data_IF_058028531456
#
_entry.id   IF_058028531456
#
_cell.length_a   1.000
_cell.length_b   1.000
_cell.length_c   1.000
_cell.angle_alpha   90.00
_cell.angle_beta   90.00
_cell.angle_gamma   90.00
#
_symmetry.space_group_name_H-M   'P 1'
#
loop_
_entity.id
_entity.type
_entity.pdbx_description
1 polymer ?
#
# COMPACT_ATOMS: atom_id res chain seq x y z
N UNK A 1 27.49 -34.01 73.76
CA UNK A 1 27.05 -32.64 73.74
C UNK A 1 27.71 -32.49 72.04
N UNK A 2 26.19 -32.15 71.69
CA UNK A 2 25.83 -32.27 70.48
C UNK A 2 25.53 -31.06 69.82
N UNK A 3 26.08 -30.17 69.23
CA UNK A 3 26.15 -28.82 68.66
C UNK A 3 25.48 -28.88 66.93
N UNK A 4 24.27 -28.69 67.18
CA UNK A 4 23.15 -28.68 66.13
C UNK A 4 23.83 -27.29 65.30
N UNK A 5 24.44 -27.25 63.95
CA UNK A 5 24.49 -26.01 62.86
C UNK A 5 23.40 -26.19 61.70
N UNK A 6 22.61 -24.85 62.16
CA UNK A 6 21.64 -24.19 61.73
C UNK A 6 21.89 -23.92 59.66
N UNK A 7 21.45 -24.60 58.98
CA UNK A 7 21.78 -23.70 57.52
C UNK A 7 21.10 -23.48 57.00
N UNK A 8 20.88 -21.67 56.91
CA UNK A 8 20.06 -21.01 56.46
C UNK A 8 20.23 -21.09 55.18
N UNK A 9 19.30 -21.59 54.18
CA UNK A 9 19.56 -21.51 52.60
C UNK A 9 18.42 -19.74 52.44
N UNK A 10 18.92 -19.16 51.62
CA UNK A 10 18.64 -18.27 51.56
C UNK A 10 18.38 -18.22 50.05
N UNK A 11 16.49 -18.23 49.73
CA UNK A 11 16.31 -18.19 48.30
C UNK A 11 16.09 -17.31 47.78
N UNK A 12 17.37 -16.48 46.81
CA UNK A 12 17.43 -15.36 45.89
C UNK A 12 16.26 -15.45 45.06
N UNK A 13 15.14 -15.37 44.92
CA UNK A 13 14.18 -15.15 44.07
C UNK A 13 14.28 -14.20 42.98
N UNK A 14 14.64 -14.28 41.82
CA UNK A 14 15.14 -13.64 40.44
C UNK A 14 13.90 -13.61 40.02
N UNK A 15 13.28 -12.66 40.00
CA UNK A 15 12.09 -11.85 39.22
C UNK A 15 12.71 -11.44 37.98
N UNK A 16 12.67 -12.91 37.05
CA UNK A 16 12.47 -12.13 35.63
C UNK A 16 11.80 -11.04 35.07
N UNK A 17 11.95 -9.81 35.01
CA UNK A 17 11.15 -9.00 34.29
C UNK A 17 10.66 -9.13 32.78
N UNK A 18 9.85 -9.80 32.72
CA UNK A 18 9.45 -10.26 31.55
C UNK A 18 8.78 -8.86 30.72
N UNK A 19 10.21 -8.59 29.84
CA UNK A 19 9.76 -7.45 29.07
C UNK A 19 8.99 -8.16 27.94
N UNK A 20 7.48 -7.70 28.21
CA UNK A 20 6.63 -8.08 27.54
C UNK A 20 6.73 -7.09 26.20
N UNK A 21 7.42 -7.64 25.43
CA UNK A 21 7.56 -7.41 23.67
C UNK A 21 6.02 -7.71 23.70
N UNK A 22 4.93 -6.85 23.14
CA UNK A 22 3.45 -7.32 22.79
C UNK A 22 4.03 -8.60 21.27
N UNK A 23 3.61 -9.48 21.40
CA UNK A 23 3.54 -10.82 20.50
C UNK A 23 2.71 -10.38 19.97
N UNK A 24 3.43 -9.14 18.98
CA UNK A 24 2.31 -8.80 17.73
C UNK A 24 1.73 -10.13 16.62
N UNK A 25 0.75 -10.60 16.25
CA UNK A 25 0.55 -11.19 14.95
C UNK A 25 0.53 -10.90 14.13
N UNK A 26 0.59 -12.06 12.60
CA UNK A 26 0.31 -11.83 11.69
C UNK A 26 -1.42 -11.16 11.22
N UNK A 27 -1.40 -9.93 10.06
CA UNK A 27 -2.77 -9.27 10.04
C UNK A 27 -3.69 -10.85 9.37
N UNK A 28 -4.52 -11.06 9.54
CA UNK A 28 -5.98 -12.27 10.03
C UNK A 28 -7.18 -11.79 8.57
N UNK A 29 -7.55 -12.31 7.90
CA UNK A 29 -9.02 -11.95 7.11
C UNK A 29 -10.38 -12.47 7.65
N UNK A 30 -10.89 -12.34 8.38
CA UNK A 30 -12.08 -12.78 8.30
C UNK A 30 -13.19 -12.10 7.58
N UNK A 31 -13.88 -12.77 6.48
CA UNK A 31 -15.31 -12.51 5.88
C UNK A 31 -14.14 -10.95 5.31
N UNK A 32 -14.90 -10.03 5.76
CA UNK A 32 -14.58 -8.50 5.17
C UNK A 32 -13.87 -7.48 6.78
N UNK A 33 -13.59 -8.31 7.41
CA UNK A 33 -13.00 -7.67 9.03
C UNK A 33 -11.51 -8.28 8.29
N UNK A 34 -10.71 -7.37 8.93
CA UNK A 34 -8.77 -7.36 9.19
C UNK A 34 -9.11 -7.61 10.35
N UNK A 35 -8.44 -8.47 11.23
CA UNK A 35 -7.86 -9.04 12.65
C UNK A 35 -6.05 -9.01 12.32
N UNK A 36 -5.56 -7.80 13.52
CA UNK A 36 -4.99 -8.04 13.78
C UNK A 36 -4.72 -8.34 15.69
N UNK A 37 -3.95 -9.32 15.99
CA UNK A 37 -3.92 -10.10 17.22
C UNK A 37 -5.52 -10.45 17.43
N UNK A 38 -6.13 -11.00 16.86
CA UNK A 38 -7.52 -11.58 16.81
C UNK A 38 -8.40 -10.32 17.21
N UNK A 39 -8.18 -8.84 16.91
CA UNK A 39 -8.51 -7.78 17.65
C UNK A 39 -9.23 -7.33 15.98
N UNK A 40 -10.58 -6.32 15.28
CA UNK A 40 -10.85 -6.13 14.20
C UNK A 40 -9.64 -5.04 14.11
N UNK A 41 -8.87 -5.02 13.22
CA UNK A 41 -7.95 -3.47 12.55
C UNK A 41 -8.83 -2.49 12.33
N UNK A 42 -8.70 -1.42 13.48
CA UNK A 42 -8.96 -0.05 12.85
C UNK A 42 -8.10 1.39 13.44
N UNK A 43 -7.53 1.48 11.86
CA UNK A 43 -6.15 2.30 11.57
C UNK A 43 -6.33 3.50 10.98
N UNK A 44 -5.98 5.02 10.75
CA UNK A 44 -5.99 5.26 9.85
C UNK A 44 -4.01 6.10 10.18
N UNK A 45 -3.24 5.65 8.83
CA UNK A 45 -1.59 5.17 8.78
C UNK A 45 -1.17 6.42 7.72
N UNK A 46 -0.24 5.88 7.02
CA UNK A 46 0.28 7.11 6.64
C UNK A 46 0.92 6.54 5.35
N UNK A 47 1.11 7.23 4.00
CA UNK A 47 1.96 6.72 3.00
C UNK A 47 3.05 7.37 3.54
N UNK A 48 4.50 6.99 3.10
CA UNK A 48 5.51 7.19 2.82
C UNK A 48 6.48 6.82 1.60
N UNK A 49 6.16 7.34 0.46
CA UNK A 49 6.35 6.74 -0.54
C UNK A 49 8.03 6.56 -1.02
N UNK A 50 8.96 7.28 -0.55
CA UNK A 50 10.26 7.41 -0.57
C UNK A 50 11.36 6.80 0.41
N UNK A 51 10.39 5.81 1.30
CA UNK A 51 11.01 5.50 2.43
C UNK A 51 12.12 4.76 2.71
N UNK A 52 11.98 3.44 1.49
CA UNK A 52 13.16 2.56 1.05
C UNK A 52 14.04 3.20 0.46
N UNK A 53 13.40 4.60 0.05
CA UNK A 53 14.19 5.27 -1.49
C UNK A 53 15.59 6.18 -0.71
N UNK A 54 15.32 6.50 0.19
CA UNK A 54 15.67 6.78 1.52
C UNK A 54 16.83 6.30 2.08
N UNK A 55 16.47 4.98 2.75
CA UNK A 55 17.42 3.80 3.03
C UNK A 55 18.65 3.42 1.86
N UNK A 56 17.91 3.48 0.81
CA UNK A 56 18.88 3.16 -0.50
C UNK A 56 20.08 4.08 -0.64
N UNK A 57 19.70 5.31 -0.31
CA UNK A 57 20.41 6.73 -0.73
C UNK A 57 21.64 6.63 0.30
N UNK A 58 21.35 6.28 1.67
CA UNK A 58 21.78 6.08 3.33
C UNK A 58 22.22 7.50 3.59
N UNK A 59 23.43 7.62 4.52
CA UNK A 59 23.68 9.34 5.35
C UNK A 59 22.84 10.13 5.66
N UNK A 60 22.39 11.27 5.29
CA UNK A 60 21.34 11.98 5.66
C UNK A 60 20.08 11.81 5.35
N UNK A 61 19.93 10.99 4.50
CA UNK A 61 18.62 10.49 3.89
C UNK A 61 17.78 9.74 4.50
N UNK A 62 18.77 8.57 4.86
CA UNK A 62 18.46 7.55 5.52
C UNK A 62 17.91 7.96 6.99
N UNK A 63 18.72 9.05 7.94
CA UNK A 63 18.61 9.78 8.85
C UNK A 63 16.99 10.15 8.86
N UNK A 64 17.03 11.15 7.91
CA UNK A 64 15.69 11.68 7.65
C UNK A 64 14.26 10.73 7.92
N UNK A 65 14.26 9.66 6.69
CA UNK A 65 14.01 8.45 7.12
C UNK A 65 13.40 8.00 8.28
N UNK A 66 14.35 8.23 9.14
CA UNK A 66 14.61 7.47 10.62
C UNK A 66 13.48 8.69 11.64
N UNK A 67 13.55 9.58 11.22
CA UNK A 67 12.91 10.44 12.07
C UNK A 67 11.67 10.38 11.53
N UNK A 68 11.42 10.26 10.11
CA UNK A 68 9.81 10.50 9.79
C UNK A 68 9.01 9.34 9.98
N UNK A 69 9.55 8.11 10.66
CA UNK A 69 9.26 6.84 10.77
C UNK A 69 9.08 7.39 12.67
N UNK A 70 9.82 7.58 13.44
CA UNK A 70 9.79 7.49 14.68
C UNK A 70 8.76 9.06 14.86
N UNK A 71 8.52 9.99 14.54
CA UNK A 71 7.13 10.90 14.27
C UNK A 71 6.17 10.42 13.90
N UNK A 72 6.01 9.75 12.82
CA UNK A 72 4.88 8.87 12.06
C UNK A 72 4.44 7.96 14.16
N UNK A 73 4.96 7.43 14.62
CA UNK A 73 4.78 6.47 15.40
C UNK A 73 4.56 6.96 16.76
N UNK A 74 4.94 8.56 16.38
CA UNK A 74 4.67 9.57 18.05
C UNK A 74 3.47 9.92 18.17
N UNK A 75 3.13 9.87 16.54
CA UNK A 75 1.35 10.53 16.11
C UNK A 75 0.50 9.16 16.42
N UNK A 76 0.64 8.54 16.60
CA UNK A 76 -0.16 6.85 16.33
C UNK A 76 -0.05 6.52 15.43
N UNK A 77 0.44 6.77 14.23
CA UNK A 77 0.04 6.29 12.53
C UNK A 77 1.14 5.25 12.78
N UNK A 78 0.79 3.77 12.86
CA UNK A 78 1.58 2.78 13.20
C UNK A 78 1.51 1.40 11.99
N UNK A 79 1.40 2.01 10.96
CA UNK A 79 1.86 1.68 9.59
C UNK A 79 2.05 2.89 8.69
N UNK A 80 2.91 1.94 7.65
CA UNK A 80 3.47 3.17 6.77
C UNK A 80 3.47 2.27 5.22
N UNK A 81 2.60 2.80 4.55
CA UNK A 81 2.85 2.60 3.00
C UNK A 81 4.08 3.12 1.98
N UNK A 82 4.97 2.11 2.06
CA UNK A 82 5.83 3.04 0.59
C UNK A 82 6.61 1.84 -0.51
N UNK A 83 7.01 2.52 -2.07
CA UNK A 83 7.70 1.71 -2.82
C UNK A 83 8.52 0.72 -2.36
N UNK A 84 8.25 -0.43 -2.12
CA UNK A 84 9.26 -1.54 -1.75
C UNK A 84 10.25 -1.95 -2.93
N UNK A 85 10.20 -0.82 -3.75
CA UNK A 85 11.19 -1.35 -4.94
C UNK A 85 12.08 0.06 -5.04
N UNK A 86 13.18 0.14 -6.12
CA UNK A 86 13.65 1.30 -6.66
C UNK A 86 13.23 1.43 -7.92
N UNK A 87 14.04 2.35 -8.16
CA UNK A 87 13.80 3.31 -9.89
C UNK A 87 14.74 2.84 -10.75
N UNK A 88 14.30 2.70 -12.09
CA UNK A 88 15.36 2.30 -12.99
C UNK A 88 15.67 3.47 -13.81
N UNK A 89 17.15 3.95 -14.35
CA UNK A 89 17.82 3.06 -13.68
C UNK A 89 18.84 3.65 -12.66
N UNK A 90 18.04 4.71 -11.89
CA UNK A 90 18.65 5.26 -10.25
C UNK A 90 19.01 4.38 -9.49
N UNK A 91 18.15 3.75 -9.20
CA UNK A 91 18.56 2.85 -7.85
C UNK A 91 18.35 1.33 -8.41
N UNK A 92 17.88 1.08 -9.26
CA UNK A 92 17.43 -0.63 -9.27
C UNK A 92 18.85 -1.46 -10.12
N UNK A 93 19.74 -0.28 -10.75
CA UNK A 93 21.61 -0.68 -11.26
C UNK A 93 22.08 -1.41 -10.39
N UNK A 94 21.51 -0.95 -9.08
CA UNK A 94 22.17 -1.33 -7.49
C UNK A 94 21.98 -2.55 -7.30
N UNK A 95 20.51 -3.15 -7.78
CA UNK A 95 19.96 -4.15 -6.99
C UNK A 95 20.69 -5.57 -7.26
N UNK A 96 21.74 -5.82 -8.24
CA UNK A 96 22.59 -6.72 -8.44
C UNK A 96 23.36 -6.75 -7.26
N UNK A 97 23.70 -5.82 -6.54
CA UNK A 97 24.76 -5.45 -5.40
C UNK A 97 23.86 -6.54 -4.39
N UNK A 98 23.26 -7.47 -4.18
CA UNK A 98 22.54 -7.46 -3.26
C UNK A 98 23.03 -7.51 -2.16
N UNK A 99 24.02 -7.33 -1.30
CA UNK A 99 24.31 -7.01 0.14
C UNK A 99 23.98 -5.66 0.51
N UNK A 100 24.55 -4.89 -0.47
CA UNK A 100 23.87 -3.42 -0.23
C UNK A 100 22.38 -2.67 -0.36
N UNK A 101 21.55 -3.66 -1.05
CA UNK A 101 20.24 -3.36 -1.30
C UNK A 101 19.52 -4.27 -0.19
N UNK A 102 20.10 -5.50 -0.38
CA UNK A 102 19.04 -5.72 1.02
C UNK A 102 19.40 -5.48 2.81
N UNK A 103 20.65 -5.46 2.78
CA UNK A 103 21.22 -4.46 3.92
C UNK A 103 20.14 -2.90 3.83
N UNK A 104 19.90 -2.18 3.24
CA UNK A 104 19.09 -1.33 3.04
C UNK A 104 17.72 -1.37 3.65
N UNK A 105 17.30 -2.85 2.95
CA UNK A 105 16.12 -2.83 3.45
C UNK A 105 16.15 -3.86 4.71
N UNK A 106 16.74 -4.25 4.86
CA UNK A 106 17.02 -4.81 6.70
C UNK A 106 16.96 -4.11 7.90
N UNK A 107 17.52 -2.73 7.21
CA UNK A 107 17.63 -1.61 8.26
C UNK A 107 16.56 -1.01 8.47
N UNK A 108 15.83 -0.82 7.08
CA UNK A 108 13.95 -0.07 7.21
C UNK A 108 13.24 -1.02 8.35
N UNK A 109 13.41 -2.62 8.13
CA UNK A 109 12.37 -3.73 8.88
C UNK A 109 12.89 -3.81 10.45
N UNK A 110 14.26 -3.53 10.30
CA UNK A 110 14.61 -3.22 12.15
C UNK A 110 14.26 -1.66 12.48
N UNK A 111 14.57 -1.12 11.86
CA UNK A 111 14.34 0.49 12.66
C UNK A 111 12.43 0.67 12.41
N UNK A 112 11.84 0.16 11.73
CA UNK A 112 9.87 0.23 11.62
C UNK A 112 10.18 -0.69 13.26
N UNK A 113 10.02 -2.21 13.05
CA UNK A 113 9.97 -2.92 14.29
C UNK A 113 10.70 -2.06 15.55
N UNK A 114 11.31 -1.27 15.67
CA UNK A 114 11.62 -0.51 16.88
C UNK A 114 10.75 0.29 17.13
N UNK A 115 10.70 0.75 15.78
CA UNK A 115 9.09 1.99 16.39
C UNK A 115 8.25 1.74 16.53
N UNK A 116 7.76 0.29 16.96
CA UNK A 116 6.35 -0.15 16.50
C UNK A 116 5.44 -0.02 15.06
N UNK A 117 6.20 0.44 14.19
CA UNK A 117 5.10 0.52 12.93
C UNK A 117 5.89 -0.67 11.99
N UNK A 118 4.28 -0.68 11.65
CA UNK A 118 4.20 -2.22 10.38
C UNK A 118 4.25 -1.17 9.54
N UNK A 119 4.91 -2.29 8.04
CA UNK A 119 5.27 -1.62 6.98
C UNK A 119 4.22 -2.55 5.84
N UNK A 120 4.13 -1.71 4.53
CA UNK A 120 3.12 -1.94 3.72
C UNK A 120 3.94 -1.87 2.42
N UNK A 121 5.21 -2.87 1.78
CA UNK A 121 5.62 -2.77 0.71
C UNK A 121 4.60 -2.33 -0.53
N UNK A 122 4.58 -1.94 -1.64
CA UNK A 122 4.30 -2.43 -2.75
C UNK A 122 5.57 -2.84 -3.55
N UNK A 123 5.64 -4.13 -3.94
CA UNK A 123 6.34 -4.81 -4.40
C UNK A 123 6.38 -4.17 -6.13
N UNK A 124 5.53 -3.41 -7.09
CA UNK A 124 5.83 -3.32 -8.33
C UNK A 124 5.14 -1.88 -7.95
N UNK A 125 6.03 -0.61 -7.77
CA UNK A 125 5.29 0.60 -7.83
C UNK A 125 4.89 1.36 -9.44
N UNK A 126 5.95 1.30 -9.93
CA UNK A 126 6.02 2.01 -11.41
C UNK A 126 5.50 0.95 -12.35
N UNK A 127 4.73 0.38 -13.16
CA UNK A 127 4.36 -0.09 -13.96
C UNK A 127 5.92 -0.48 -15.13
N UNK A 128 6.50 0.55 -15.84
CA UNK A 128 7.52 0.63 -16.77
C UNK A 128 8.52 0.26 -16.43
N UNK A 129 8.86 0.38 -15.08
CA UNK A 129 10.06 -0.32 -14.35
C UNK A 129 11.34 -1.60 -14.81
N UNK A 130 10.22 -2.74 -14.85
CA UNK A 130 10.86 -3.71 -15.23
C UNK A 130 10.79 -3.94 -16.74
N UNK A 131 10.17 -3.39 -17.49
CA UNK A 131 9.94 -3.32 -19.03
C UNK A 131 11.20 -2.67 -19.13
N UNK A 132 11.10 -1.40 -18.71
CA UNK A 132 12.84 -0.45 -19.07
C UNK A 132 14.05 -1.45 -18.54
N UNK A 133 14.28 -1.96 -17.62
CA UNK A 133 14.99 -2.57 -17.04
C UNK A 133 15.57 -3.97 -18.41
N UNK A 134 14.45 -4.64 -18.83
CA UNK A 134 14.18 -5.82 -19.84
C UNK A 134 14.25 -4.94 -21.38
N UNK A 135 14.10 -3.49 -21.73
CA UNK A 135 14.03 -3.30 -23.10
C UNK A 135 12.57 -3.90 -23.66
N UNK A 136 11.98 -3.98 -22.86
CA UNK A 136 10.83 -4.54 -23.20
C UNK A 136 9.44 -3.82 -23.00
N UNK A 137 8.02 -3.74 -23.53
CA UNK A 137 6.91 -2.93 -23.48
C UNK A 137 6.29 -3.65 -21.90
N UNK A 138 5.16 -2.44 -21.69
CA UNK A 138 4.53 -3.12 -20.52
C UNK A 138 3.78 -3.98 -20.43
N UNK A 139 3.10 -4.41 -22.03
CA UNK A 139 2.22 -5.25 -22.25
C UNK A 139 3.02 -6.56 -22.15
N UNK A 140 4.51 -6.35 -22.61
CA UNK A 140 5.23 -8.12 -22.61
C UNK A 140 5.39 -8.33 -21.29
N UNK A 141 5.13 -7.70 -19.95
CA UNK A 141 5.27 -7.78 -18.88
C UNK A 141 4.11 -8.33 -18.26
N UNK A 142 2.55 -8.22 -18.47
CA UNK A 142 1.24 -8.14 -18.00
C UNK A 142 1.29 -9.48 -18.77
N UNK A 143 1.25 -9.45 -20.36
CA UNK A 143 0.33 -10.65 -21.12
C UNK A 143 1.61 -11.58 -21.13
N UNK A 144 3.19 -11.73 -21.53
CA UNK A 144 3.66 -12.91 -21.29
C UNK A 144 4.61 -13.50 -20.26
N UNK A 145 4.43 -14.55 -19.78
CA UNK A 145 4.86 -15.05 -18.59
C UNK A 145 6.56 -15.18 -18.86
N UNK A 146 6.64 -15.60 -20.36
CA UNK A 146 7.86 -15.86 -20.40
C UNK A 146 8.72 -14.46 -21.01
N UNK A 147 8.41 -13.17 -20.76
CA UNK A 147 9.01 -11.95 -20.82
C UNK A 147 10.07 -12.01 -19.91
N UNK A 148 11.71 -11.35 -20.42
CA UNK A 148 12.19 -10.99 -19.28
C UNK A 148 12.05 -9.88 -18.39
N UNK A 149 10.75 -8.99 -18.51
CA UNK A 149 10.75 -7.73 -17.39
C UNK A 149 9.61 -8.87 -16.89
N UNK A 150 9.05 -9.95 -17.01
CA UNK A 150 8.27 -10.84 -15.74
C UNK A 150 9.36 -11.44 -15.59
N UNK A 151 10.10 -11.99 -15.85
CA UNK A 151 11.52 -13.38 -14.71
C UNK A 151 12.09 -12.29 -13.87
N UNK A 152 12.44 -10.62 -14.18
CA UNK A 152 13.03 -9.90 -13.53
C UNK A 152 12.07 -9.60 -11.76
N UNK A 153 10.62 -9.14 -12.44
CA UNK A 153 10.01 -8.73 -11.52
C UNK A 153 9.40 -10.16 -10.63
N UNK A 154 9.49 -11.17 -11.12
CA UNK A 154 9.30 -12.52 -10.20
C UNK A 154 10.55 -12.52 -8.97
N UNK A 155 12.01 -12.69 -9.92
CA UNK A 155 12.69 -12.94 -9.25
C UNK A 155 12.65 -11.72 -7.99
N UNK A 156 12.91 -10.81 -8.35
CA UNK A 156 12.64 -9.29 -7.08
C UNK A 156 11.27 -10.13 -6.51
N UNK A 157 10.13 -10.20 -6.47
CA UNK A 157 9.34 -10.37 -5.97
C UNK A 157 9.52 -11.31 -4.78
N UNK A 158 10.02 -12.68 -5.48
CA UNK A 158 10.59 -13.81 -4.97
C UNK A 158 11.30 -13.29 -3.49
N UNK A 159 12.43 -12.89 -4.16
CA UNK A 159 13.72 -12.52 -2.73
C UNK A 159 13.37 -11.86 -1.73
N UNK A 160 12.46 -10.56 -2.27
CA UNK A 160 11.71 -9.81 -0.92
C UNK A 160 10.94 -10.47 0.05
N UNK A 161 10.14 -11.18 -0.60
CA UNK A 161 8.98 -11.67 0.04
C UNK A 161 9.76 -13.31 0.49
N UNK A 162 10.50 -14.18 0.66
CA UNK A 162 11.12 -15.01 0.86
C UNK A 162 11.98 -14.68 1.94
N UNK A 163 12.48 -13.50 2.05
CA UNK A 163 13.69 -12.52 2.96
C UNK A 163 12.38 -12.19 4.72
N UNK A 164 11.59 -11.78 4.19
CA UNK A 164 10.54 -11.25 5.27
C UNK A 164 9.26 -12.19 5.39
N UNK A 165 9.17 -12.93 4.54
CA UNK A 165 7.87 -13.80 4.72
C UNK A 165 7.65 -14.42 6.42
N UNK A 166 8.62 -14.27 7.40
CA UNK A 166 8.10 -14.96 8.98
C UNK A 166 8.37 -13.55 9.66
N UNK A 167 8.08 -11.87 9.24
CA UNK A 167 8.41 -11.15 9.79
C UNK A 167 7.30 -10.19 10.07
N UNK A 168 6.57 -10.22 11.24
CA UNK A 168 5.66 -9.93 11.43
C UNK A 168 5.45 -8.08 11.36
N UNK A 169 6.58 -7.34 11.46
CA UNK A 169 6.88 -5.93 10.67
C UNK A 169 6.12 -5.63 9.22
N UNK A 170 6.10 -6.37 8.41
CA UNK A 170 5.52 -6.62 7.17
C UNK A 170 3.94 -6.97 7.47
N UNK A 171 3.11 -5.58 7.25
CA UNK A 171 1.59 -5.93 7.23
C UNK A 171 1.02 -6.65 6.46
N UNK A 172 1.18 -6.51 5.43
CA UNK A 172 0.83 -7.62 4.09
C UNK A 172 1.52 -6.79 3.07
N UNK A 173 1.67 -7.76 2.16
CA UNK A 173 2.28 -7.25 0.42
C UNK A 173 1.41 -6.43 -0.42
N UNK A 174 1.83 -5.65 -1.08
CA UNK A 174 1.30 -5.21 -2.08
C UNK A 174 1.87 -4.86 -3.70
N UNK A 175 0.82 -5.48 -4.61
CA UNK A 175 1.38 -5.92 -5.51
C UNK A 175 1.81 -4.96 -6.89
N UNK A 176 0.93 -3.98 -6.94
CA UNK A 176 1.64 -2.96 -7.81
C UNK A 176 0.90 -1.31 -7.22
N UNK A 177 1.28 -0.47 -7.67
CA UNK A 177 0.38 0.81 -7.59
C UNK A 177 -0.36 1.57 -9.19
N UNK A 178 -1.89 1.84 -8.41
CA UNK A 178 -2.87 2.22 -9.49
C UNK A 178 -2.74 1.47 -11.21
N UNK A 179 -2.29 0.38 -11.15
CA UNK A 179 -2.28 0.05 -12.81
C UNK A 179 -3.64 -0.09 -12.83
N UNK A 180 -4.41 -0.31 -12.19
CA UNK A 180 -6.48 -0.51 -12.96
C UNK A 180 -6.21 0.91 -13.63
N UNK A 181 -5.81 2.30 -13.24
CA UNK A 181 -5.72 3.42 -13.69
C UNK A 181 -5.50 3.45 -15.32
N UNK A 182 -4.33 2.40 -15.88
CA UNK A 182 -3.81 2.23 -16.92
C UNK A 182 -4.81 0.96 -18.40
N UNK A 183 -5.58 0.66 -17.37
CA UNK A 183 -6.21 -0.48 -18.22
C UNK A 183 -7.68 0.06 -19.09
N UNK A 184 -7.97 -0.86 -20.61
CA UNK A 184 -8.70 -0.50 -21.13
C UNK A 184 -9.17 1.01 -21.83
N UNK A 185 -8.07 1.93 -21.98
CA UNK A 185 -7.92 3.07 -22.44
C UNK A 185 -7.95 3.34 -23.98
N UNK A 186 -7.46 2.34 -24.53
CA UNK A 186 -7.37 2.40 -26.15
C UNK A 186 -6.09 2.72 -26.64
N UNK A 187 -5.90 2.27 -27.87
CA UNK A 187 -4.28 2.88 -28.51
C UNK A 187 -4.25 4.23 -29.10
N UNK A 188 -4.87 5.47 -28.15
CA UNK A 188 -4.93 7.02 -28.11
C UNK A 188 -4.43 7.92 -27.45
N UNK A 189 -4.03 7.30 -26.09
CA UNK A 189 -4.02 8.43 -25.38
C UNK A 189 -2.30 7.73 -25.20
N UNK A 190 -1.69 9.41 -25.05
CA UNK A 190 -0.35 9.11 -24.37
C UNK A 190 -0.37 9.23 -23.00
N UNK A 191 -0.11 7.96 -22.23
CA UNK A 191 -0.62 8.05 -20.41
C UNK A 191 0.64 9.47 -20.31
N UNK A 192 0.70 10.27 -19.83
CA UNK A 192 0.76 11.27 -18.90
C UNK A 192 0.15 10.67 -17.86
N UNK A 193 0.89 9.91 -16.42
CA UNK A 193 1.01 9.93 -15.58
C UNK A 193 1.07 11.59 -15.34
N UNK A 194 -0.30 12.89 -15.73
CA UNK A 194 -0.16 14.00 -15.20
C UNK A 194 0.18 14.30 -13.93
N UNK A 195 1.73 14.63 -13.98
CA UNK A 195 1.65 15.09 -12.38
C UNK A 195 2.98 14.12 -11.65
N UNK A 196 3.70 12.79 -11.85
CA UNK A 196 4.56 12.30 -11.59
C UNK A 196 5.73 12.25 -12.41
N UNK A 197 6.33 13.34 -12.42
CA UNK A 197 7.42 13.98 -13.42
C UNK A 197 9.10 12.69 -12.56
N UNK A 198 8.59 11.62 -13.12
CA UNK A 198 9.47 10.52 -12.62
C UNK A 198 10.76 10.60 -13.76
N UNK A 199 11.00 11.36 -14.08
CA UNK A 199 12.06 11.64 -15.67
C UNK A 199 13.39 11.67 -15.44
N UNK A 200 13.20 12.32 -13.44
CA UNK A 200 14.46 12.23 -13.12
C UNK A 200 15.00 11.24 -11.96
N UNK A 201 14.21 10.18 -12.07
CA UNK A 201 14.49 9.22 -11.58
C UNK A 201 14.33 8.06 -12.47
N UNK A 202 14.64 8.30 -13.70
CA UNK A 202 14.89 6.95 -14.64
C UNK A 202 13.93 6.71 -15.42
N UNK A 203 12.26 7.05 -15.06
CA UNK A 203 11.00 6.47 -16.22
C UNK A 203 10.65 7.31 -17.08
N UNK A 204 10.49 6.35 -18.46
CA UNK A 204 10.18 7.11 -19.64
C UNK A 204 9.12 8.04 -19.85
N UNK A 205 9.22 8.83 -20.05
CA UNK A 205 8.14 9.78 -20.07
C UNK A 205 6.99 9.85 -21.27
N UNK A 206 7.05 8.98 -22.38
CA UNK A 206 6.54 8.12 -23.53
C UNK A 206 6.55 6.68 -23.53
N UNK A 207 4.81 6.80 -23.44
CA UNK A 207 4.72 5.15 -23.80
C UNK A 207 4.07 5.26 -24.96
N UNK A 208 4.75 3.62 -25.69
CA UNK A 208 4.13 3.23 -26.99
C UNK A 208 2.90 2.59 -27.23
N UNK A 209 2.43 2.46 -28.55
CA UNK A 209 0.87 1.66 -28.32
C UNK A 209 1.30 0.09 -27.34
N UNK A 210 2.26 -0.39 -27.54
CA UNK A 210 3.12 -1.42 -27.20
C UNK A 210 2.27 -1.61 -25.58
N UNK A 211 2.66 -0.44 -24.94
CA UNK A 211 2.53 0.04 -23.05
C UNK A 211 0.91 -0.42 -23.37
N UNK A 212 0.15 -0.50 -23.91
CA UNK A 212 -1.30 -0.21 -23.45
C UNK A 212 -2.04 -1.82 -23.28
N UNK A 213 -2.73 -1.75 -22.27
CA UNK A 213 -2.73 -3.22 -21.77
C UNK A 213 -4.64 -3.24 -21.51
N UNK A 214 -5.02 -4.58 -21.28
CA UNK A 214 -6.47 -4.60 -21.46
C UNK A 214 -6.74 -4.93 -19.03
N UNK A 215 -8.03 -4.76 -18.92
CA UNK A 215 -8.57 -4.89 -17.72
C UNK A 215 -8.12 -6.98 -17.44
N UNK A 216 -8.31 -7.19 -18.39
CA UNK A 216 -7.78 -8.98 -18.52
C UNK A 216 -5.98 -9.07 -18.58
N UNK A 217 -5.41 -8.13 -18.92
CA UNK A 217 -4.10 -8.43 -18.99
C UNK A 217 -3.61 -8.08 -17.63
N UNK A 218 -4.02 -6.89 -16.89
CA UNK A 218 -3.61 -6.91 -15.76
C UNK A 218 -4.47 -7.96 -14.85
N UNK A 219 -5.47 -8.55 -14.98
CA UNK A 219 -5.91 -9.53 -13.80
C UNK A 219 -4.82 -10.23 -13.92
N UNK A 220 -4.58 -11.12 -15.21
CA UNK A 220 -3.76 -12.24 -15.23
C UNK A 220 -2.31 -12.02 -14.78
N UNK A 221 -1.61 -10.59 -15.14
CA UNK A 221 -0.30 -10.53 -14.14
C UNK A 221 -0.71 -10.31 -12.61
N UNK A 222 -1.92 -9.80 -12.08
CA UNK A 222 -2.03 -10.26 -10.68
C UNK A 222 -2.19 -10.94 -10.05
N UNK A 223 -2.92 -11.71 -10.88
CA UNK A 223 -3.11 -13.50 -10.48
C UNK A 223 -1.87 -14.29 -10.27
N UNK A 224 -0.86 -13.86 -11.69
CA UNK A 224 0.54 -14.94 -11.57
C UNK A 224 1.61 -13.96 -10.59
N UNK A 225 1.33 -12.97 -10.43
CA UNK A 225 2.39 -12.18 -9.06
C UNK A 225 1.51 -12.43 -8.14
N UNK A 226 0.59 -13.06 -7.24
CA UNK A 226 0.20 -13.07 -6.17
C UNK A 226 0.06 -14.69 -5.74
N UNK A 227 0.36 -15.37 -6.93
CA UNK A 227 0.60 -16.79 -7.16
C UNK A 227 2.14 -16.90 -6.93
N UNK A 228 2.79 -16.37 -7.69
CA UNK A 228 4.49 -16.10 -7.39
C UNK A 228 4.61 -15.55 -5.81
N UNK A 229 3.81 -15.01 -5.38
CA UNK A 229 4.71 -14.42 -3.71
C UNK A 229 3.48 -15.68 -2.95
N UNK A 230 2.57 -15.76 -3.07
CA UNK A 230 1.63 -17.27 -1.78
C UNK A 230 2.75 -18.41 -2.13
N UNK A 231 3.16 -18.45 -2.84
CA UNK A 231 4.36 -19.58 -3.37
C UNK A 231 5.48 -19.81 -2.17
N UNK A 232 5.65 -18.36 -1.84
CA UNK A 232 6.67 -18.82 -0.56
C UNK A 232 6.48 -17.69 0.66
N UNK A 233 5.04 -17.33 0.37
CA UNK A 233 4.48 -16.69 1.81
C UNK A 233 3.22 -17.18 1.82
N UNK A 234 3.20 -17.72 2.96
CA UNK A 234 1.46 -18.36 3.38
C UNK A 234 0.83 -17.52 4.70
N UNK A 235 2.12 -16.54 5.19
CA UNK A 235 1.56 -15.72 6.26
C UNK A 235 0.89 -14.28 6.37
N UNK A 236 1.38 -14.30 5.12
CA UNK A 236 0.66 -12.52 4.93
C UNK A 236 0.00 -12.73 3.89
N UNK A 237 -0.81 -11.61 4.13
CA UNK A 237 -1.88 -11.06 3.20
C UNK A 237 -1.79 -10.64 2.34
N UNK A 238 -2.28 -10.47 0.60
CA UNK A 238 -2.16 -9.86 0.00
C UNK A 238 -3.20 -8.60 -1.11
N UNK A 239 -2.65 -7.21 -1.31
CA UNK A 239 -3.27 -6.73 -2.01
C UNK A 239 -3.04 -6.03 -3.42
N UNK A 240 -3.95 -5.50 -3.91
CA UNK A 240 -3.34 -5.19 -5.36
C UNK A 240 -2.64 -4.10 -5.98
N UNK A 241 -3.13 -2.95 -4.40
CA UNK A 241 -3.01 -1.33 -4.49
C UNK A 241 -3.21 -0.48 -5.93
N UNK A 242 -5.16 -1.30 -6.32
CA UNK A 242 -5.59 -0.99 -7.34
C UNK A 242 -5.84 0.88 -6.26
N UNK A 243 -6.14 1.87 -7.65
CA UNK A 243 -7.32 3.01 -7.28
C UNK A 243 -8.99 2.89 -7.41
N UNK A 244 -9.54 3.52 -6.93
CA UNK A 244 -11.03 2.95 -7.30
C UNK A 244 -11.06 2.78 -8.63
N UNK A 245 -12.05 1.85 -8.85
CA UNK A 245 -12.66 1.85 -10.26
C UNK A 245 -13.34 2.63 -11.04
N UNK A 246 -12.76 3.12 -12.42
CA UNK A 246 -13.37 4.29 -12.86
C UNK A 246 -14.97 3.62 -13.18
N UNK A 247 -15.81 4.72 -13.46
CA UNK A 247 -17.47 4.91 -14.11
C UNK A 247 -17.69 4.04 -14.55
N UNK A 248 -17.24 3.50 -15.58
CA UNK A 248 -17.49 2.65 -16.62
C UNK A 248 -16.24 1.31 -16.93
N UNK A 249 -15.66 0.95 -15.76
CA UNK A 249 -14.72 0.19 -15.74
C UNK A 249 -15.07 -1.17 -16.37
N UNK A 250 -15.90 -1.84 -16.00
CA UNK A 250 -16.67 -2.87 -16.25
C UNK A 250 -17.72 -2.93 -18.10
N UNK A 251 -17.92 -1.66 -17.99
CA UNK A 251 -18.49 -1.50 -19.31
C UNK A 251 -16.81 -1.55 -20.26
N UNK A 252 -16.30 -0.83 -19.75
CA UNK A 252 -15.16 -0.75 -20.83
C UNK A 252 -14.24 -2.06 -21.13
N UNK A 253 -14.09 -2.77 -19.88
CA UNK A 253 -13.57 -3.71 -20.22
C UNK A 253 -14.28 -5.01 -20.87
N UNK A 254 -15.31 -4.80 -20.93
CA UNK A 254 -16.45 -5.99 -21.98
C UNK A 254 -16.19 -5.64 -23.82
N UNK A 255 -15.73 -4.17 -24.04
CA UNK A 255 -15.78 -3.98 -25.31
C UNK A 255 -14.56 -3.99 -26.01
N UNK A 256 -13.49 -4.35 -25.16
CA UNK A 256 -11.88 -4.79 -25.53
C UNK A 256 -12.20 -3.65 -26.71
N UNK A 257 -11.80 -2.38 -26.79
CA UNK A 257 -11.17 -1.82 -27.61
C UNK A 257 -12.06 -0.48 -28.19
N UNK A 258 -13.08 -0.62 -28.15
CA UNK A 258 -13.90 0.51 -27.89
C UNK A 258 -14.46 1.08 -26.36
N UNK A 259 -14.21 2.73 -26.28
CA UNK A 259 -14.19 3.30 -25.28
C UNK A 259 -15.73 2.91 -24.92
N UNK A 260 -16.04 2.62 -23.89
CA UNK A 260 -17.58 2.57 -23.51
C UNK A 260 -18.41 2.84 -22.40
N UNK A 261 -18.22 4.50 -22.14
CA UNK A 261 -18.60 5.46 -20.78
C UNK A 261 -19.35 4.78 -20.11
N UNK A 262 -20.40 3.95 -20.35
CA UNK A 262 -21.57 4.18 -20.30
C UNK A 262 -21.65 3.77 -18.20
N UNK A 263 -21.98 4.45 -17.34
CA UNK A 263 -21.54 4.17 -16.20
C UNK A 263 -21.92 2.69 -15.44
N UNK A 264 -21.34 2.40 -14.60
CA UNK A 264 -21.71 0.84 -14.47
C UNK A 264 -22.50 0.63 -13.39
N UNK A 265 -23.53 -0.12 -13.07
CA UNK A 265 -24.27 -0.63 -12.10
C UNK A 265 -23.38 -0.92 -10.67
N UNK A 266 -24.41 -1.13 -9.55
CA UNK A 266 -23.64 -1.94 -8.36
C UNK A 266 -22.73 -2.67 -8.74
N UNK A 267 -23.55 -3.69 -9.52
CA UNK A 267 -23.58 -5.41 -10.17
C UNK A 267 -22.53 -5.18 -10.82
N UNK A 268 -22.39 -4.16 -11.99
CA UNK A 268 -20.86 -3.90 -12.33
C UNK A 268 -19.70 -4.02 -11.79
N UNK A 269 -19.80 -3.33 -10.76
CA UNK A 269 -18.58 -2.36 -10.13
C UNK A 269 -18.20 -3.79 -9.38
N UNK A 270 -19.15 -4.24 -8.57
CA UNK A 270 -18.89 -5.91 -7.57
C UNK A 270 -18.28 -6.66 -8.21
N UNK A 271 -18.94 -7.00 -9.70
CA UNK A 271 -18.11 -8.06 -10.47
C UNK A 271 -16.45 -7.69 -11.03
N UNK A 272 -16.30 -6.22 -11.38
CA UNK A 272 -15.11 -5.69 -11.81
C UNK A 272 -14.30 -6.13 -10.15
N UNK A 273 -15.00 -5.76 -9.23
CA UNK A 273 -14.04 -5.62 -8.14
C UNK A 273 -13.69 -7.12 -7.75
N UNK A 274 -14.36 -8.01 -8.06
CA UNK A 274 -14.19 -9.59 -7.49
C UNK A 274 -12.92 -9.99 -8.62
N UNK A 275 -13.25 -9.61 -9.73
CA UNK A 275 -12.24 -10.37 -11.19
C UNK A 275 -11.15 -9.46 -10.56
N UNK A 276 -11.03 -8.40 -10.49
CA UNK A 276 -9.42 -7.58 -10.54
C UNK A 276 -9.21 -8.13 -9.00
N UNK A 277 -9.83 -8.98 -8.03
CA UNK A 277 -8.90 -9.15 -6.73
C UNK A 277 -9.67 -10.36 -6.79
N UNK A 278 -9.28 -11.51 -7.36
CA UNK A 278 -9.62 -12.67 -7.45
C UNK A 278 -8.56 -13.87 -6.56
N UNK A 279 -8.42 -14.94 -6.05
CA UNK A 279 -7.90 -15.55 -5.27
C UNK A 279 -6.21 -15.82 -5.99
N UNK A 280 -5.49 -15.74 -5.51
CA UNK A 280 -5.21 -15.71 -4.19
C UNK A 280 -4.58 -14.11 -3.24
N UNK A 281 -5.12 -13.45 -3.88
CA UNK A 281 -5.21 -11.62 -3.63
C UNK A 281 -6.68 -11.65 -2.63
N UNK A 282 -6.04 -11.12 -1.45
CA UNK A 282 -7.02 -11.14 0.33
C UNK A 282 -7.77 -10.08 0.61
N UNK A 283 -7.05 -8.84 0.14
CA UNK A 283 -7.97 -7.50 0.12
C UNK A 283 -8.08 -6.68 -1.16
N UNK A 284 -8.99 -5.50 -0.84
CA UNK A 284 -9.25 -5.08 -1.88
C UNK A 284 -8.84 -3.76 -1.58
N UNK A 285 -7.97 -3.24 -2.76
CA UNK A 285 -7.81 -1.25 -2.20
C UNK A 285 -8.36 -0.87 -3.37
N UNK A 286 -8.55 0.80 -2.61
CA UNK A 286 -9.04 1.60 -3.56
C UNK A 286 -7.96 2.78 -3.22
N UNK A 287 -7.76 3.83 -4.08
CA UNK A 287 -7.36 5.10 -3.69
C UNK A 287 -8.22 6.09 -4.06
N UNK A 288 -8.35 6.69 -3.04
CA UNK A 288 -9.99 7.55 -3.36
C UNK A 288 -9.58 9.41 -2.87
N UNK A 289 -9.74 9.79 -3.48
CA UNK A 289 -9.15 10.86 -4.10
C UNK A 289 -10.21 11.85 -4.34
N UNK A 290 -10.39 13.54 -3.83
CA UNK A 290 -11.57 14.75 -3.85
C UNK A 290 -12.62 14.43 -5.14
N UNK A 291 -12.85 15.52 -5.78
CA UNK A 291 -13.61 15.58 -6.57
C UNK A 291 -13.93 14.85 -7.32
N UNK A 292 -12.46 13.80 -8.50
CA UNK A 292 -12.98 13.17 -9.42
C UNK A 292 -13.45 11.70 -9.16
N UNK A 293 -13.13 11.41 -7.99
CA UNK A 293 -13.58 10.11 -7.27
C UNK A 293 -14.78 10.28 -6.56
N UNK A 294 -15.35 11.09 -6.50
CA UNK A 294 -16.72 11.66 -6.13
C UNK A 294 -17.88 11.64 -7.51
N UNK A 295 -17.35 12.37 -8.16
CA UNK A 295 -17.85 12.63 -9.92
C UNK A 295 -18.49 11.18 -10.19
N UNK A 296 -17.28 10.10 -10.30
CA UNK A 296 -17.17 8.79 -11.38
C UNK A 296 -18.49 7.83 -10.72
N UNK A 297 -19.32 8.57 -9.50
CA UNK A 297 -20.30 7.79 -9.86
C UNK A 297 -21.72 8.74 -9.51
N UNK A 298 -21.71 9.76 -10.54
CA UNK A 298 -22.54 10.39 -10.69
C UNK A 298 -23.05 11.00 -9.60
N UNK A 299 -22.16 11.16 -8.65
CA UNK A 299 -22.60 12.09 -7.38
C UNK A 299 -22.22 13.57 -8.04
N UNK A 300 -23.25 14.25 -7.40
CA UNK A 300 -23.34 15.87 -7.59
C UNK A 300 -22.52 16.18 -5.86
N UNK A 301 -22.57 15.93 -4.98
CA UNK A 301 -22.05 15.87 -4.03
C UNK A 301 -20.84 16.26 -3.94
N UNK A 302 -20.36 17.27 -3.41
CA UNK A 302 -18.43 16.96 -3.40
C UNK A 302 -18.03 16.47 -2.00
N UNK A 303 -19.08 15.55 -1.25
CA UNK A 303 -18.73 14.99 -0.03
C UNK A 303 -18.43 13.38 -0.72
N UNK A 304 -17.24 12.57 0.09
CA UNK A 304 -17.36 11.64 -0.43
C UNK A 304 -18.04 10.67 0.19
N UNK A 305 -18.86 10.61 1.07
CA UNK A 305 -19.95 9.63 1.83
C UNK A 305 -20.49 8.16 1.16
N UNK A 306 -21.04 9.06 -0.01
CA UNK A 306 -21.59 8.26 -0.89
C UNK A 306 -21.24 6.99 -2.06
N UNK A 307 -19.62 8.03 -2.21
CA UNK A 307 -18.93 7.24 -3.39
C UNK A 307 -18.45 6.00 -2.53
N UNK A 308 -17.62 6.57 -1.56
CA UNK A 308 -17.36 5.46 -0.34
C UNK A 308 -18.37 4.33 -0.03
N UNK A 309 -19.38 4.86 -0.18
CA UNK A 309 -20.25 3.76 0.72
C UNK A 309 -20.62 2.52 -0.24
N UNK A 310 -20.76 3.22 -1.54
CA UNK A 310 -21.15 2.34 -3.15
C UNK A 310 -19.20 1.73 -3.14
N UNK A 311 -18.48 2.08 -3.08
CA UNK A 311 -17.27 1.14 -3.02
C UNK A 311 -17.17 0.10 -1.77
N UNK A 312 -17.75 0.65 -0.82
CA UNK A 312 -17.35 -0.09 0.47
C UNK A 312 -18.61 -1.85 0.08
N UNK A 313 -20.05 -0.95 -0.27
CA UNK A 313 -21.10 -2.10 -0.63
C UNK A 313 -20.91 -2.99 -2.09
N UNK A 314 -20.20 -2.92 -2.38
CA UNK A 314 -19.53 -3.80 -3.64
C UNK A 314 -18.27 -4.45 -3.21
N UNK A 315 -17.80 -4.30 -2.29
CA UNK A 315 -16.62 -5.01 -1.77
C UNK A 315 -17.42 -5.68 -1.05
N UNK A 316 -18.23 -5.69 0.16
CA UNK A 316 -18.79 -6.47 0.74
C UNK A 316 -19.53 -7.56 -0.26
N UNK A 317 -20.28 -7.46 -1.09
CA UNK A 317 -20.31 -8.47 -2.11
C UNK A 317 -19.70 -9.67 -2.86
N UNK A 318 -18.22 -8.87 -2.97
CA UNK A 318 -16.94 -9.36 -3.30
C UNK A 318 -16.96 -10.27 -1.59
N UNK A 319 -16.66 -10.14 -0.73
CA UNK A 319 -16.52 -10.91 0.69
C UNK A 319 -15.56 -10.74 0.87
N UNK A 320 -14.51 -9.59 0.92
CA UNK A 320 -13.33 -9.39 0.94
C UNK A 320 -12.99 -8.10 1.73
N UNK A 321 -12.05 -7.41 2.46
CA UNK A 321 -12.05 -6.39 3.15
C UNK A 321 -11.86 -4.46 2.07
N UNK A 322 -11.96 -4.28 2.31
CA UNK A 322 -12.19 -2.91 1.38
C UNK A 322 -11.11 -2.12 2.27
N UNK A 323 -9.65 -1.38 1.67
CA UNK A 323 -9.06 -0.35 2.55
C UNK A 323 -8.60 0.68 1.51
N UNK A 324 -8.59 1.48 1.87
CA UNK A 324 -8.43 2.62 1.30
C UNK A 324 -6.67 2.71 1.63
N UNK A 325 -5.74 2.93 0.30
CA UNK A 325 -4.72 2.57 0.41
C UNK A 325 -3.84 4.40 -0.13
N UNK A 326 -4.76 4.99 -0.64
CA UNK A 326 -3.97 6.37 -0.26
C UNK A 326 -5.33 7.30 -0.37
N UNK A 327 -5.59 8.35 0.27
CA UNK A 327 -6.28 9.65 0.13
C UNK A 327 -5.49 10.97 0.22
N UNK A 328 -6.10 11.82 -0.23
CA UNK A 328 -5.02 13.10 0.73
C UNK A 328 -6.31 14.46 -0.02
N UNK A 329 -6.03 15.50 0.24
CA UNK A 329 -5.85 16.96 -0.49
C UNK A 329 -4.86 18.17 -0.89
N UNK A 330 -4.42 18.79 -1.32
CA UNK A 330 -4.35 19.98 -1.16
C UNK A 330 -4.19 20.69 -0.24
N UNK A 331 -2.83 20.32 1.14
CA UNK A 331 -3.02 20.56 1.85
C UNK A 331 -2.54 22.07 2.33
N UNK A 332 -1.61 22.34 1.07
CA UNK A 332 -1.07 23.52 1.45
C UNK A 332 -2.23 24.98 0.97
N UNK A 333 -3.29 24.27 0.01
CA UNK A 333 -3.55 25.48 -0.36
C UNK A 333 -4.88 25.21 0.62
N UNK A 334 -5.19 24.14 1.02
CA UNK A 334 -6.62 23.67 2.13
C UNK A 334 -6.25 23.18 3.31
N UNK A 335 -5.48 23.80 4.25
CA UNK A 335 -5.20 23.37 5.24
C UNK A 335 -6.26 22.88 6.45
N UNK A 336 -7.37 23.47 6.14
CA UNK A 336 -8.62 22.79 7.22
C UNK A 336 -9.77 21.89 6.12
N UNK A 337 -9.12 21.09 5.32
CA UNK A 337 -9.76 20.22 3.98
C UNK A 337 -11.05 19.24 5.05
N UNK A 338 -12.12 19.80 4.28
CA UNK A 338 -13.24 19.49 4.60
C UNK A 338 -13.31 17.86 4.02
N UNK A 339 -12.46 17.67 2.82
CA UNK A 339 -12.55 16.51 2.18
C UNK A 339 -11.65 15.07 3.06
N UNK A 340 -10.69 15.51 3.56
CA UNK A 340 -9.55 14.77 4.07
C UNK A 340 -10.90 14.23 5.94
N UNK A 341 -10.95 15.26 6.25
CA UNK A 341 -12.68 15.19 7.19
C UNK A 341 -13.58 14.17 7.04
N UNK A 342 -14.19 13.99 5.88
CA UNK A 342 -15.31 13.82 5.40
C UNK A 342 -14.97 12.34 5.20
N UNK A 343 -13.60 11.93 4.54
CA UNK A 343 -13.16 10.22 4.21
C UNK A 343 -12.77 9.99 5.45
N UNK A 344 -12.19 10.59 6.57
CA UNK A 344 -12.19 10.10 7.73
C UNK A 344 -13.32 9.44 8.88
N UNK A 345 -14.51 10.42 8.68
CA UNK A 345 -15.32 10.48 9.14
C UNK A 345 -16.30 9.22 8.75
N UNK A 346 -16.08 9.11 7.34
CA UNK A 346 -17.18 8.20 6.51
C UNK A 346 -16.51 6.76 6.32
N UNK A 347 -14.98 6.37 6.51
CA UNK A 347 -14.21 5.36 6.96
C UNK A 347 -14.48 4.82 8.05
N UNK A 348 -14.73 5.38 9.62
CA UNK A 348 -15.09 5.25 10.58
C UNK A 348 -16.10 4.97 10.54
N UNK A 349 -17.13 5.70 10.20
CA UNK A 349 -18.51 5.13 10.05
C UNK A 349 -18.97 3.65 9.27
N UNK A 350 -17.95 3.50 7.99
CA UNK A 350 -18.52 2.44 7.06
C UNK A 350 -17.75 1.35 8.04
N UNK A 351 -16.84 1.30 9.06
CA UNK A 351 -15.35 0.65 9.53
C UNK A 351 -14.83 0.12 8.56
N UNK A 352 -14.33 0.92 7.72
CA UNK A 352 -13.40 0.28 7.02
C UNK A 352 -11.56 0.62 8.05
N UNK A 353 -11.10 -0.95 6.99
CA UNK A 353 -10.66 -1.43 8.70
C UNK A 353 -9.18 -0.20 8.74
N UNK A 354 -8.69 0.00 7.23
CA UNK A 354 -7.24 0.72 7.08
C UNK A 354 -7.71 2.08 5.97
N UNK A 355 -7.17 3.05 6.48
CA UNK A 355 -6.95 4.30 5.82
C UNK A 355 -5.68 5.12 5.49
N UNK A 356 -5.02 5.17 4.97
CA UNK A 356 -3.94 5.83 4.44
C UNK A 356 -4.01 6.87 3.77
N UNK A 357 -3.15 8.01 4.44
CA UNK A 357 -3.19 9.16 3.88
C UNK A 357 -1.88 9.82 2.73
N UNK A 358 -1.60 10.26 2.07
CA UNK A 358 -1.00 10.62 1.38
C UNK A 358 -0.99 11.79 1.72
N UNK A 359 0.73 12.53 2.04
CA UNK A 359 1.86 11.78 2.03
C UNK A 359 2.35 12.26 3.89
N UNK A 360 3.32 11.54 4.19
CA UNK A 360 4.06 11.66 5.51
C UNK A 360 5.19 12.27 4.71
N UNK A 361 5.61 13.46 5.69
CA UNK A 361 6.36 14.52 5.79
C UNK A 361 7.73 14.51 4.23
N UNK A 362 6.69 14.92 3.16
CA UNK A 362 7.04 14.70 1.97
C UNK A 362 7.23 16.72 1.36
N UNK A 363 8.51 17.30 2.26
CA UNK A 363 8.21 18.87 1.40
C UNK A 363 8.45 18.95 0.31
N UNK A 364 7.48 20.15 -0.43
CA UNK A 364 6.62 20.41 -1.27
C UNK A 364 6.06 19.08 -2.21
N UNK A 365 5.67 18.22 -1.75
CA UNK A 365 4.77 17.52 -2.40
C UNK A 365 3.13 18.63 -1.78
N UNK A 366 2.01 18.97 -2.25
CA UNK A 366 0.68 19.59 -2.23
C UNK A 366 0.14 18.86 -0.98
N UNK A 367 0.23 17.32 -0.92
CA UNK A 367 -0.09 16.75 -0.46
C UNK A 367 0.43 16.25 1.10
N UNK A 368 1.34 16.64 1.63
CA UNK A 368 2.31 16.88 2.60
C UNK A 368 1.42 16.67 3.78
N UNK A 369 1.83 15.76 4.53
CA UNK A 369 1.32 15.51 6.05
C UNK A 369 2.86 15.87 6.57
N UNK A 370 2.58 16.94 7.86
CA UNK A 370 4.18 16.88 8.93
C UNK A 370 3.26 17.72 9.92
N UNK A 371 3.58 17.35 11.39
CA UNK A 371 2.61 18.05 12.50
C UNK A 371 3.68 19.56 12.54
N UNK A 372 4.34 19.90 11.74
CA UNK A 372 4.80 21.43 11.80
C UNK A 372 4.39 21.89 10.52
N UNK A 373 4.14 21.35 9.40
CA UNK A 373 3.66 22.11 8.30
C UNK A 373 2.01 22.36 7.46
N UNK A 374 1.82 20.94 8.66
CA UNK A 374 0.06 21.04 8.21
C UNK A 374 -0.71 20.26 9.62
N UNK A 375 -0.37 21.01 10.46
CA UNK A 375 -0.91 20.46 11.71
C UNK A 375 -2.37 19.90 11.44
N UNK A 376 -3.31 20.64 10.92
CA UNK A 376 -4.66 20.44 11.34
C UNK A 376 -5.07 19.11 10.65
N UNK A 377 -4.55 18.92 9.56
CA UNK A 377 -4.42 17.27 9.43
C UNK A 377 -3.96 16.13 10.02
N UNK A 378 -3.04 16.38 10.44
CA UNK A 378 -2.35 15.45 11.87
C UNK A 378 -3.17 15.27 12.92
N UNK A 379 -4.27 16.68 13.41
CA UNK A 379 -4.74 16.46 14.11
C UNK A 379 -6.44 15.63 13.95
N UNK A 380 -6.74 15.89 12.83
CA UNK A 380 -7.69 15.37 11.98
C UNK A 380 -7.40 13.34 12.10
N UNK A 381 -6.47 13.20 11.94
CA UNK A 381 -5.92 12.31 11.79
C UNK A 381 -6.14 11.35 13.06
N UNK A 382 -5.38 11.48 14.03
CA UNK A 382 -5.61 11.87 15.24
C UNK A 382 -6.57 11.52 16.18
N UNK A 383 -7.56 12.29 15.67
CA UNK A 383 -8.83 12.25 16.27
C UNK A 383 -9.77 10.87 15.42
N UNK A 384 -9.33 10.74 14.19
CA UNK A 384 -10.14 9.68 13.66
C UNK A 384 -9.30 8.22 14.14
N UNK A 385 -8.20 7.86 14.50
CA UNK A 385 -7.94 6.96 15.77
C UNK A 385 -8.37 6.56 16.50
N UNK A 386 -8.30 7.88 17.45
CA UNK A 386 -8.91 7.72 18.51
C UNK A 386 -10.56 7.52 18.30
N UNK A 387 -11.44 7.87 18.03
CA UNK A 387 -12.39 7.63 17.59
C UNK A 387 -12.87 6.12 16.84
N UNK A 388 -11.83 5.42 16.03
CA UNK A 388 -11.90 3.93 16.14
C UNK A 388 -11.37 2.83 16.95
N UNK A 389 -11.05 3.54 17.87
CA UNK A 389 -10.36 2.60 19.04
C UNK A 389 -8.91 1.96 18.84
N UNK A 390 -8.26 2.43 17.74
CA UNK A 390 -7.12 2.67 17.84
C UNK A 390 -6.03 3.27 18.83
N UNK A 391 -5.75 2.59 19.56
CA UNK A 391 -4.88 2.98 20.59
C UNK A 391 -3.97 2.13 21.20
#
# INVERSE_FOLDING_TARGET
MLSRVWLIALLTLVVAAAAGGAEGGFLRRSGTELLLDGKPLRLVAVNKFDLFLRYLKGGDERKQAQEALASAAAHGFTAIRFSGVGFYPVDMKNWPRQEAWWGAFDALVADAQQAGVRLIPVVNWNTSLFPDMAQECVLDMLGAPDSRSWQYLELYARQLVARYRDNETILFWELSNELNLGADLGPMRPYGYEGLNWVDLGTSYMRLRRDNYTSDDMIGYMARLAGAIRSVDSNHLIATGNSAPRPAAQHMRRQQGEMDWTPDSLDDLAAYMRDTNADPIDLISIHFYSEHDNMRFGNTDPLSAKALAQLKEAADRVGKPLYIGETGDNYEQRPDTPFLRDVLDTATRLKIPLTLVWQWDLPGDPNDVNPTRTPAAVEMMERANAAMGGG
#
